data_IF_411091585655
#
_entry.id   IF_411091585655
#
_cell.length_a   1.000
_cell.length_b   1.000
_cell.length_c   1.000
_cell.angle_alpha   90.00
_cell.angle_beta   90.00
_cell.angle_gamma   90.00
#
_symmetry.space_group_name_H-M   'P 1'
#
loop_
_entity.id
_entity.type
_entity.pdbx_description
1 polymer ?
#
# COMPACT_ATOMS: atom_id res chain seq x y z
N UNK A 1 52.95 -9.44 -42.73
CA UNK A 1 52.38 -9.84 -41.92
C UNK A 1 52.41 -9.92 -40.41
N UNK A 2 54.21 -9.91 -40.00
CA UNK A 2 54.35 -10.17 -38.87
C UNK A 2 54.19 -9.06 -37.87
N UNK A 3 53.74 -8.08 -38.08
CA UNK A 3 54.02 -6.44 -36.78
C UNK A 3 52.25 -6.48 -36.33
N UNK A 4 51.00 -6.95 -36.77
CA UNK A 4 49.89 -7.05 -36.23
C UNK A 4 49.73 -8.28 -34.95
N UNK A 5 50.43 -9.30 -35.46
CA UNK A 5 50.48 -10.31 -34.92
C UNK A 5 51.03 -10.15 -33.02
N UNK A 6 52.43 -9.41 -33.03
CA UNK A 6 52.98 -8.45 -32.48
C UNK A 6 52.67 -8.26 -31.52
N UNK A 7 51.71 -7.20 -32.09
CA UNK A 7 50.74 -6.10 -31.54
C UNK A 7 49.42 -6.74 -30.40
N UNK A 8 48.84 -7.93 -31.01
CA UNK A 8 47.60 -8.68 -30.69
C UNK A 8 48.42 -9.14 -29.26
N UNK A 9 49.18 -10.08 -29.51
CA UNK A 9 50.22 -10.39 -28.15
C UNK A 9 50.28 -9.61 -27.35
N UNK A 10 50.91 -8.88 -27.63
CA UNK A 10 51.34 -7.59 -26.50
C UNK A 10 49.91 -6.86 -25.24
N UNK A 11 48.68 -7.35 -26.47
CA UNK A 11 47.41 -6.22 -25.55
C UNK A 11 46.92 -7.98 -25.32
N UNK A 12 47.07 -8.59 -25.37
CA UNK A 12 46.18 -10.02 -24.93
C UNK A 12 47.30 -10.28 -23.44
N UNK A 13 49.07 -9.74 -23.36
CA UNK A 13 49.70 -9.66 -22.09
C UNK A 13 49.39 -9.05 -20.92
N UNK A 14 48.62 -7.61 -21.68
CA UNK A 14 48.12 -6.92 -21.08
C UNK A 14 47.13 -6.63 -20.12
N UNK A 15 46.23 -7.60 -20.94
CA UNK A 15 45.02 -8.26 -20.36
C UNK A 15 44.80 -9.33 -18.95
N UNK A 16 45.97 -10.11 -19.32
CA UNK A 16 46.26 -11.09 -18.19
C UNK A 16 47.22 -10.50 -17.53
N UNK A 17 47.58 -9.35 -17.40
CA UNK A 17 48.44 -8.91 -16.22
C UNK A 17 47.04 -7.91 -15.38
N UNK A 18 45.97 -7.28 -15.98
CA UNK A 18 45.24 -6.76 -15.48
C UNK A 18 44.61 -7.46 -14.48
N UNK A 19 44.17 -8.83 -15.16
CA UNK A 19 43.22 -9.46 -14.95
C UNK A 19 43.79 -10.38 -13.32
N UNK A 20 45.65 -10.66 -13.21
CA UNK A 20 45.84 -10.87 -11.96
C UNK A 20 45.84 -10.06 -11.28
N UNK A 21 45.96 -9.05 -11.48
CA UNK A 21 45.65 -7.78 -10.69
C UNK A 21 44.75 -7.91 -9.68
N UNK A 22 43.40 -8.02 -10.61
CA UNK A 22 42.27 -7.87 -9.87
C UNK A 22 42.10 -9.31 -9.01
N UNK A 23 42.39 -10.46 -9.67
CA UNK A 23 42.27 -11.24 -8.56
C UNK A 23 43.45 -11.25 -7.13
N UNK A 24 44.43 -11.27 -7.46
CA UNK A 24 45.04 -10.02 -5.94
C UNK A 24 44.91 -9.22 -5.44
N UNK A 25 43.63 -8.18 -5.88
CA UNK A 25 43.29 -7.53 -4.99
C UNK A 25 42.06 -8.38 -4.46
N UNK A 26 41.03 -9.17 -4.69
CA UNK A 26 40.10 -9.78 -4.47
C UNK A 26 40.27 -11.07 -3.05
N UNK A 27 41.83 -11.40 -3.09
CA UNK A 27 42.10 -12.49 -1.90
C UNK A 27 42.75 -11.90 -0.80
N UNK A 28 42.14 -10.98 -0.27
CA UNK A 28 42.41 -10.71 0.71
C UNK A 28 41.77 -10.82 2.11
N UNK A 29 41.81 -11.54 2.58
CA UNK A 29 41.13 -11.87 3.98
C UNK A 29 40.56 -11.09 5.25
N UNK A 30 39.14 -10.71 4.99
CA UNK A 30 39.16 -9.57 5.77
C UNK A 30 39.18 -10.41 7.04
N UNK A 31 40.18 -9.81 7.88
CA UNK A 31 40.05 -10.37 9.13
C UNK A 31 38.79 -9.43 10.02
N UNK A 32 37.80 -10.49 10.74
CA UNK A 32 37.41 -10.48 11.75
C UNK A 32 38.13 -9.68 12.86
N UNK A 33 37.56 -8.22 13.79
CA UNK A 33 38.30 -8.52 15.37
C UNK A 33 37.05 -9.13 16.26
N UNK A 34 37.51 -10.37 16.35
CA UNK A 34 37.51 -10.57 17.82
C UNK A 34 38.57 -10.23 18.66
N UNK A 35 38.25 -9.62 19.48
CA UNK A 35 39.49 -9.90 20.73
C UNK A 35 38.74 -8.94 21.98
N UNK A 36 38.55 -9.41 23.14
CA UNK A 36 38.72 -9.16 24.87
C UNK A 36 37.63 -8.37 24.90
N UNK A 37 36.95 -8.55 26.12
CA UNK A 37 36.19 -8.78 27.38
C UNK A 37 36.72 -7.07 28.19
N UNK A 38 36.27 -6.36 28.26
CA UNK A 38 36.44 -5.10 29.20
C UNK A 38 34.62 -4.59 29.36
N UNK A 39 35.04 -5.44 30.99
CA UNK A 39 33.47 -5.28 31.56
C UNK A 39 33.03 -3.33 32.00
N UNK A 40 32.72 -2.63 31.10
CA UNK A 40 31.52 -1.31 31.94
C UNK A 40 30.80 -1.13 30.82
N UNK A 41 29.51 -1.39 31.96
CA UNK A 41 28.12 -1.43 31.22
C UNK A 41 27.86 -0.10 30.51
N UNK A 42 27.73 0.27 29.28
CA UNK A 42 26.58 0.92 28.56
C UNK A 42 26.04 -0.10 27.76
N UNK A 43 24.73 -0.04 28.10
CA UNK A 43 24.45 -0.63 26.58
C UNK A 43 23.54 0.57 25.57
N UNK A 44 23.59 -0.53 24.78
CA UNK A 44 23.60 0.27 23.18
C UNK A 44 22.48 1.37 23.51
N UNK A 45 22.43 2.77 22.62
CA UNK A 45 21.19 3.30 22.49
C UNK A 45 20.27 2.88 22.12
N UNK A 46 18.84 2.39 22.72
CA UNK A 46 17.56 2.35 21.91
C UNK A 46 17.83 3.12 21.12
N UNK A 47 17.94 2.82 19.96
CA UNK A 47 17.28 4.06 19.20
C UNK A 47 15.84 4.44 19.51
N UNK A 48 15.60 5.30 20.15
CA UNK A 48 14.38 6.15 20.37
C UNK A 48 13.10 5.77 19.46
N UNK A 49 12.52 5.05 19.66
CA UNK A 49 11.70 4.73 18.84
C UNK A 49 10.16 5.23 18.76
N UNK A 50 10.03 5.80 17.43
CA UNK A 50 8.42 6.56 17.18
C UNK A 50 7.61 5.81 17.78
N UNK A 51 6.46 5.97 18.14
CA UNK A 51 5.25 5.14 18.44
C UNK A 51 4.49 4.98 17.22
N UNK A 52 4.11 3.70 17.18
CA UNK A 52 3.39 3.23 15.92
C UNK A 52 1.65 3.23 16.97
N UNK A 53 0.64 3.87 16.60
CA UNK A 53 -0.58 3.91 16.94
C UNK A 53 -1.32 2.75 16.21
N UNK A 54 -1.83 1.52 16.24
CA UNK A 54 -2.79 0.71 15.75
C UNK A 54 -4.11 0.44 16.45
N UNK A 55 -5.40 1.09 15.77
CA UNK A 55 -6.56 0.87 16.19
C UNK A 55 -7.21 -0.30 15.42
N UNK A 56 -8.60 -1.09 15.20
CA UNK A 56 -8.94 -1.89 14.60
C UNK A 56 -9.43 -1.39 12.96
N UNK A 57 -9.12 -0.19 12.57
CA UNK A 57 -9.45 0.41 11.89
C UNK A 57 -8.58 1.07 10.73
N UNK A 58 -7.55 1.77 11.52
CA UNK A 58 -6.59 2.44 11.58
C UNK A 58 -5.08 2.34 12.04
N UNK A 59 -4.07 2.80 11.25
CA UNK A 59 -2.61 2.52 11.63
C UNK A 59 -1.47 3.25 10.75
N UNK A 60 -0.79 4.20 11.83
CA UNK A 60 0.30 5.53 11.83
C UNK A 60 1.16 5.84 12.34
N UNK A 61 2.05 5.55 12.30
CA UNK A 61 3.53 6.14 12.71
C UNK A 61 4.07 7.30 12.78
N UNK A 62 3.86 7.87 14.55
CA UNK A 62 5.02 9.22 14.88
C UNK A 62 6.35 8.76 15.03
N UNK A 63 6.86 9.47 14.19
CA UNK A 63 8.41 9.08 14.21
C UNK A 63 9.27 10.01 15.36
N UNK A 64 8.47 11.24 15.31
CA UNK A 64 9.21 11.88 16.24
C UNK A 64 8.88 11.44 18.08
N UNK A 65 9.74 11.04 18.84
CA UNK A 65 9.60 10.42 20.17
C UNK A 65 9.18 11.57 20.97
N UNK A 66 9.45 12.97 20.77
CA UNK A 66 8.51 14.08 21.46
C UNK A 66 7.30 14.37 21.19
N UNK A 67 6.93 13.88 20.20
CA UNK A 67 5.39 13.88 19.72
C UNK A 67 4.59 12.42 20.22
N UNK A 68 5.56 10.99 20.26
CA UNK A 68 5.47 10.29 21.07
C UNK A 68 4.89 10.57 22.62
N UNK A 69 5.61 11.22 23.25
CA UNK A 69 6.00 11.35 24.86
C UNK A 69 4.54 12.53 24.92
N UNK A 70 4.95 13.80 24.29
CA UNK A 70 3.43 14.56 24.52
C UNK A 70 1.91 13.91 24.54
N UNK A 71 1.88 12.94 23.30
CA UNK A 71 0.80 12.43 23.37
C UNK A 71 0.09 11.60 24.82
N UNK A 72 1.07 10.85 24.94
CA UNK A 72 1.03 10.18 26.61
C UNK A 72 0.68 11.04 27.42
N UNK A 73 1.34 12.41 27.92
CA UNK A 73 1.10 13.13 28.75
C UNK A 73 -0.28 14.20 28.34
N UNK A 74 -0.63 14.44 27.42
CA UNK A 74 -2.33 14.44 26.43
C UNK A 74 -2.91 13.49 27.34
N UNK A 75 -3.13 12.63 27.35
CA UNK A 75 -3.79 11.17 27.41
C UNK A 75 -4.13 11.17 28.92
N UNK A 76 -2.92 11.07 29.47
CA UNK A 76 -2.97 11.59 30.96
C UNK A 76 -3.58 12.33 31.47
N UNK A 77 -3.51 13.55 31.04
CA UNK A 77 -4.06 14.89 31.53
C UNK A 77 -6.01 14.86 31.06
N UNK A 78 -5.90 14.38 29.90
CA UNK A 78 -7.48 14.09 29.61
C UNK A 78 -7.97 12.95 30.56
N UNK A 79 -7.16 11.78 30.79
CA UNK A 79 -8.10 11.08 31.36
C UNK A 79 -7.89 11.80 33.42
N UNK A 80 -7.07 12.79 33.06
CA UNK A 80 -7.43 13.23 34.76
C UNK A 80 -7.95 14.42 34.88
N UNK A 81 -8.77 14.49 33.92
CA UNK A 81 -10.05 15.88 33.54
C UNK A 81 -11.26 15.34 33.52
N UNK A 82 -11.23 13.98 33.03
CA UNK A 82 -12.84 13.15 33.13
C UNK A 82 -12.62 12.65 34.84
N UNK A 83 -12.67 13.05 35.34
CA UNK A 83 -13.40 13.41 37.10
C UNK A 83 -15.41 13.36 37.13
N UNK A 84 -15.70 12.35 37.44
CA UNK A 84 -17.03 12.27 37.02
C UNK A 84 -17.38 13.06 38.39
N UNK A 85 -17.99 14.81 38.04
CA UNK A 85 -18.93 15.78 38.59
C UNK A 85 -19.98 15.79 38.08
N UNK A 86 -21.13 15.43 39.40
CA UNK A 86 -22.53 16.07 39.15
C UNK A 86 -23.38 15.64 37.65
N UNK A 87 -24.22 15.04 38.30
CA UNK A 87 -25.72 15.21 37.45
C UNK A 87 -26.22 16.24 38.25
N UNK A 88 -26.70 17.08 37.16
CA UNK A 88 -27.47 18.24 37.09
C UNK A 88 -28.17 18.30 35.64
N UNK A 89 -29.55 17.83 35.53
CA UNK A 89 -30.59 18.59 34.49
C UNK A 89 -30.36 19.66 34.60
N UNK A 90 -30.40 19.93 33.76
CA UNK A 90 -31.17 21.35 33.55
C UNK A 90 -30.98 21.70 31.81
N UNK A 91 -32.64 21.84 31.50
CA UNK A 91 -32.87 22.08 30.12
C UNK A 91 -33.29 23.78 30.23
N UNK A 92 -32.75 23.55 29.21
CA UNK A 92 -33.31 24.98 28.08
C UNK A 92 -33.10 25.15 26.84
N UNK A 93 -34.48 25.47 25.89
CA UNK A 93 -34.28 25.72 24.73
C UNK A 93 -33.78 26.92 24.19
N UNK A 94 -32.96 27.32 22.55
CA UNK A 94 -32.52 28.48 22.52
C UNK A 94 -33.00 28.18 20.80
N UNK A 95 -33.93 28.51 20.11
CA UNK A 95 -34.34 28.63 18.95
C UNK A 95 -33.25 29.44 17.89
N UNK A 96 -32.57 29.61 16.61
CA UNK A 96 -32.45 30.21 15.91
C UNK A 96 -32.39 30.08 14.78
N UNK A 97 -33.81 29.66 13.99
CA UNK A 97 -34.26 29.39 12.83
C UNK A 97 -33.84 30.63 11.90
N UNK A 98 -33.17 30.89 10.59
CA UNK A 98 -33.12 31.69 10.13
C UNK A 98 -32.82 31.12 8.47
N UNK A 99 -33.84 30.44 7.69
CA UNK A 99 -33.86 30.93 6.08
C UNK A 99 -33.47 30.58 5.07
N UNK A 100 -33.94 29.07 4.89
CA UNK A 100 -33.23 28.89 3.00
C UNK A 100 -32.97 30.15 2.11
N UNK A 101 -32.06 30.06 1.06
CA UNK A 101 -31.98 30.28 -0.05
C UNK A 101 -31.05 29.18 -1.30
N UNK A 102 -32.08 28.65 -1.95
CA UNK A 102 -31.71 27.57 -2.93
C UNK A 102 -30.33 28.22 -3.35
N UNK A 103 -29.34 27.34 -4.04
CA UNK A 103 -28.38 27.33 -4.94
C UNK A 103 -27.82 25.88 -5.40
N UNK A 104 -28.47 25.76 -6.52
CA UNK A 104 -27.95 24.29 -7.64
C UNK A 104 -26.92 24.73 -7.69
N UNK A 105 -25.83 23.94 -6.98
CA UNK A 105 -24.74 23.49 -7.57
C UNK A 105 -24.43 21.99 -6.72
N UNK A 106 -23.94 20.95 -7.99
CA UNK A 106 -23.51 20.02 -7.13
C UNK A 106 -23.08 19.56 -6.23
N UNK A 107 -23.09 18.29 -5.18
CA UNK A 107 -22.11 18.28 -3.88
C UNK A 107 -21.11 18.04 -3.92
N UNK A 108 -20.64 19.10 -3.87
CA UNK A 108 -19.29 19.19 -4.00
C UNK A 108 -18.48 18.39 -2.84
N UNK A 109 -17.53 17.22 -3.69
CA UNK A 109 -17.15 16.12 -3.06
C UNK A 109 -15.76 16.62 -2.28
N UNK A 110 -16.70 17.26 -0.66
CA UNK A 110 -15.35 17.42 0.20
C UNK A 110 -14.18 16.61 0.54
N UNK A 111 -14.50 15.46 0.29
CA UNK A 111 -13.14 14.38 0.56
C UNK A 111 -12.38 14.17 -0.71
N UNK A 112 -13.03 15.04 -1.98
CA UNK A 112 -12.20 13.95 -3.36
C UNK A 112 -10.97 14.65 -3.88
N UNK A 113 -10.93 16.20 -3.54
CA UNK A 113 -9.84 17.45 -4.00
C UNK A 113 -8.66 16.87 -4.00
N UNK A 114 -7.94 16.23 -3.32
CA UNK A 114 -6.35 15.87 -4.22
C UNK A 114 -6.22 14.71 -4.45
N UNK A 115 -7.03 13.54 -4.30
CA UNK A 115 -6.76 12.12 -4.86
C UNK A 115 -7.55 12.29 -6.27
N UNK A 116 -8.80 12.64 -6.74
CA UNK A 116 -9.19 12.92 -7.80
C UNK A 116 -8.15 13.87 -8.58
N UNK A 117 -7.48 14.88 -7.99
CA UNK A 117 -6.40 15.43 -8.67
C UNK A 117 -4.96 14.74 -9.34
N UNK A 118 -4.76 13.74 -8.35
CA UNK A 118 -3.23 12.58 -8.89
C UNK A 118 -3.68 11.45 -9.66
N UNK A 119 -4.83 11.17 -9.24
CA UNK A 119 -5.65 10.07 -10.61
C UNK A 119 -6.46 10.13 -11.41
N UNK A 120 -6.47 11.68 -11.84
CA UNK A 120 -7.55 12.32 -13.17
C UNK A 120 -8.71 12.44 -12.58
N UNK A 121 -9.03 13.79 -12.80
CA UNK A 121 -10.25 14.24 -12.57
C UNK A 121 -11.94 13.47 -12.81
N UNK A 122 -11.82 11.96 -13.66
CA UNK A 122 -12.48 11.22 -13.81
C UNK A 122 -13.28 11.03 -12.53
N UNK A 123 -12.91 10.93 -11.42
CA UNK A 123 -13.42 10.44 -9.99
C UNK A 123 -15.01 11.27 -9.43
N UNK A 124 -15.60 11.00 -10.66
CA UNK A 124 -17.03 11.61 -10.31
C UNK A 124 -18.17 10.96 -10.02
N UNK A 125 -17.97 9.61 -9.75
CA UNK A 125 -18.54 8.26 -9.65
C UNK A 125 -19.30 7.91 -7.96
N UNK A 126 -20.29 8.87 -7.74
CA UNK A 126 -20.79 8.90 -6.50
C UNK A 126 -21.20 7.32 -6.18
N UNK A 127 -21.69 6.22 -7.29
CA UNK A 127 -21.36 5.03 -7.34
C UNK A 127 -20.40 4.26 -7.94
N UNK A 128 -19.34 3.05 -7.67
CA UNK A 128 -19.34 2.32 -8.70
C UNK A 128 -19.91 0.88 -8.41
N UNK A 129 -20.97 0.36 -8.13
CA UNK A 129 -21.85 -0.26 -8.26
C UNK A 129 -21.92 -1.15 -9.48
N UNK A 130 -22.57 -0.09 -10.58
CA UNK A 130 -22.67 -0.33 -12.09
C UNK A 130 -21.28 -1.07 -12.96
N UNK A 131 -20.06 -0.68 -11.89
CA UNK A 131 -18.34 -1.56 -12.56
C UNK A 131 -18.39 -2.87 -12.25
N UNK A 132 -18.93 -3.23 -11.02
CA UNK A 132 -18.90 -4.86 -10.44
C UNK A 132 -19.24 -5.67 -11.75
N UNK A 133 -18.72 -6.81 -11.90
CA UNK A 133 -18.79 -8.14 -12.76
C UNK A 133 -20.03 -8.29 -12.16
N UNK A 134 -20.96 -9.49 -12.94
CA UNK A 134 -21.85 -10.13 -12.46
C UNK A 134 -21.19 -11.51 -11.56
N UNK A 135 -21.97 -12.03 -10.66
CA UNK A 135 -21.21 -13.10 -10.02
C UNK A 135 -20.52 -14.31 -10.55
N UNK A 136 -20.70 -14.87 -11.67
CA UNK A 136 -20.29 -15.57 -12.53
C UNK A 136 -18.89 -15.41 -12.71
N UNK A 137 -18.86 -14.29 -13.32
CA UNK A 137 -17.44 -13.67 -13.67
C UNK A 137 -16.62 -12.90 -12.81
N UNK A 138 -17.40 -12.49 -11.37
CA UNK A 138 -16.06 -12.55 -10.24
C UNK A 138 -15.65 -13.90 -9.86
N UNK A 139 -16.72 -14.89 -9.76
CA UNK A 139 -16.01 -16.33 -9.39
C UNK A 139 -14.87 -16.71 -10.54
N UNK A 140 -14.91 -16.43 -11.81
CA UNK A 140 -13.61 -16.91 -12.60
C UNK A 140 -12.88 -15.79 -12.54
N UNK A 141 -12.90 -14.59 -12.40
CA UNK A 141 -11.76 -13.96 -12.67
C UNK A 141 -10.95 -13.51 -11.00
N UNK A 142 -11.56 -14.58 -10.00
CA UNK A 142 -11.10 -14.66 -8.63
C UNK A 142 -9.70 -16.41 -8.82
N UNK A 143 -10.53 -16.66 -9.68
CA UNK A 143 -9.61 -18.01 -10.11
C UNK A 143 -8.01 -17.66 -10.47
N UNK A 144 -8.72 -17.02 -11.82
CA UNK A 144 -7.52 -16.33 -12.60
C UNK A 144 -6.64 -15.84 -11.64
N UNK A 145 -7.35 -14.79 -10.69
CA UNK A 145 -5.88 -13.94 -9.65
C UNK A 145 -5.21 -15.14 -8.83
N UNK A 146 -5.92 -16.15 -8.19
CA UNK A 146 -5.35 -17.14 -7.49
C UNK A 146 -4.06 -18.00 -7.92
N UNK A 147 -4.65 -18.12 -9.72
CA UNK A 147 -3.11 -19.11 -10.30
C UNK A 147 -2.53 -18.39 -10.60
N UNK A 148 -2.36 -16.86 -11.43
CA UNK A 148 -1.21 -15.95 -12.26
C UNK A 148 -0.76 -14.91 -11.05
N UNK A 149 -1.74 -14.16 -10.31
CA UNK A 149 -1.24 -13.13 -9.63
C UNK A 149 -0.54 -13.36 -8.17
N UNK A 150 -1.47 -14.24 -7.30
CA UNK A 150 -0.93 -14.41 -5.98
C UNK A 150 -0.01 -15.14 -5.59
N UNK A 151 0.43 -15.84 -6.98
CA UNK A 151 1.61 -16.38 -6.50
C UNK A 151 2.86 -15.73 -6.19
N UNK A 152 2.84 -14.51 -7.46
CA UNK A 152 4.02 -13.56 -7.77
C UNK A 152 3.37 -12.27 -6.51
N UNK A 153 3.05 -12.24 -6.47
CA UNK A 153 2.35 -10.88 -5.87
C UNK A 153 1.84 -11.11 -3.75
N UNK A 154 2.56 -11.77 -3.12
CA UNK A 154 3.25 -12.22 -1.96
C UNK A 154 2.56 -11.72 -1.30
N UNK A 155 1.58 -10.74 -0.90
CA UNK A 155 1.56 -9.32 0.18
C UNK A 155 -0.20 -9.97 0.62
N UNK A 156 -0.92 -10.67 0.32
CA UNK A 156 -1.88 -11.26 1.21
C UNK A 156 -2.03 -12.66 2.07
N UNK A 157 -2.79 -12.56 2.94
CA UNK A 157 -2.84 -13.70 3.85
C UNK A 157 -4.23 -14.64 2.75
N UNK A 158 -4.31 -15.68 2.11
CA UNK A 158 -5.07 -15.98 1.33
C UNK A 158 -6.60 -16.14 1.91
N UNK A 159 -6.54 -17.26 3.06
CA UNK A 159 -7.63 -17.50 3.37
C UNK A 159 -8.69 -16.40 4.16
N UNK A 160 -8.12 -15.38 4.93
CA UNK A 160 -8.68 -14.10 4.90
C UNK A 160 -9.12 -12.92 4.09
N UNK A 161 -8.26 -12.96 2.84
CA UNK A 161 -8.84 -12.47 1.64
C UNK A 161 -10.07 -12.90 0.98
N UNK A 162 -9.83 -14.20 0.92
CA UNK A 162 -11.23 -15.14 0.14
C UNK A 162 -12.38 -15.13 1.23
N UNK A 163 -12.24 -14.40 2.16
CA UNK A 163 -13.65 -14.48 3.37
C UNK A 163 -14.04 -13.00 2.82
N UNK A 164 -13.11 -12.21 3.21
CA UNK A 164 -13.38 -10.65 3.13
C UNK A 164 -14.08 -10.81 1.76
N UNK A 165 -13.66 -11.09 0.30
CA UNK A 165 -14.07 -11.20 -0.61
C UNK A 165 -15.00 -11.67 -1.20
N UNK A 166 -15.49 -12.93 -0.73
CA UNK A 166 -16.90 -13.92 -1.02
C UNK A 166 -18.06 -13.00 -0.41
N UNK A 167 -17.57 -12.05 1.29
CA UNK A 167 -18.35 -11.58 2.15
C UNK A 167 -19.07 -9.89 1.29
N UNK A 168 -17.85 -9.42 0.57
CA UNK A 168 -18.06 -8.12 -0.18
C UNK A 168 -18.99 -8.87 -1.19
N UNK A 169 -18.96 -9.39 -2.09
CA UNK A 169 -19.48 -9.99 -3.33
C UNK A 169 -20.75 -10.40 -2.98
N UNK A 170 -21.16 -10.74 -1.90
CA UNK A 170 -22.60 -11.13 -1.67
C UNK A 170 -23.30 -10.29 -0.99
N UNK A 171 -22.86 -8.46 -1.40
CA UNK A 171 -23.10 -7.14 -0.40
C UNK A 171 -22.76 -6.30 -1.50
N UNK A 172 -22.51 -6.02 -2.41
CA UNK A 172 -21.86 -5.13 -3.75
C UNK A 172 -22.30 -3.44 -3.10
N UNK A 173 -23.81 -3.49 -2.66
CA UNK A 173 -24.47 -2.01 -2.31
C UNK A 173 -23.40 -1.70 -1.16
N UNK A 174 -23.38 -2.28 -0.22
CA UNK A 174 -22.97 -1.96 0.78
C UNK A 174 -21.39 -2.10 1.32
N UNK A 175 -20.46 -2.75 0.35
CA UNK A 175 -19.00 -2.96 0.75
C UNK A 175 -18.53 -1.04 1.27
N UNK A 176 -17.49 -1.98 2.01
CA UNK A 176 -16.66 -0.79 2.08
C UNK A 176 -16.08 0.16 1.52
N UNK A 177 -15.50 1.26 0.95
CA UNK A 177 -14.50 1.86 0.31
C UNK A 177 -13.62 1.15 0.31
N UNK A 178 -12.64 0.75 0.88
CA UNK A 178 -11.12 -0.13 0.90
C UNK A 178 -11.50 -1.32 0.57
N UNK A 179 -12.27 -2.01 0.63
CA UNK A 179 -12.37 -3.35 0.40
C UNK A 179 -12.86 -3.94 -1.11
N UNK A 180 -13.97 -2.02 -1.42
CA UNK A 180 -13.90 -2.38 -2.69
C UNK A 180 -13.19 -1.91 -3.71
N UNK A 181 -12.09 -1.13 -3.33
CA UNK A 181 -10.85 -1.08 -3.84
C UNK A 181 -10.38 -1.80 -4.36
N UNK A 182 -10.13 -2.84 -2.91
CA UNK A 182 -9.28 -3.84 -3.40
C UNK A 182 -9.74 -4.84 -4.20
N UNK A 183 -11.46 -5.22 -4.38
CA UNK A 183 -11.39 -5.90 -5.29
C UNK A 183 -12.12 -5.52 -6.94
N UNK A 184 -11.83 -4.46 -6.82
CA UNK A 184 -11.16 -3.96 -8.15
C UNK A 184 -9.70 -4.17 -8.87
N UNK A 185 -9.21 -3.77 -7.65
CA UNK A 185 -7.69 -4.31 -8.01
C UNK A 185 -7.49 -5.69 -8.60
N UNK A 186 -8.33 -6.76 -7.83
CA UNK A 186 -8.24 -7.88 -8.07
C UNK A 186 -9.05 -8.48 -9.39
N UNK A 187 -9.97 -7.65 -10.09
CA UNK A 187 -9.69 -7.91 -11.39
C UNK A 187 -9.38 -7.59 -12.10
N UNK A 188 -8.78 -5.85 -12.19
CA UNK A 188 -8.20 -5.52 -12.94
C UNK A 188 -6.23 -6.51 -13.26
N UNK A 189 -5.98 -7.06 -12.51
CA UNK A 189 -4.79 -7.57 -12.30
C UNK A 189 -4.99 -9.18 -12.69
N UNK A 190 -6.68 -10.16 -12.57
CA UNK A 190 -6.93 -10.78 -13.46
C UNK A 190 -7.09 -10.63 -14.33
N UNK A 191 -7.22 -9.50 -15.30
CA UNK A 191 -7.75 -9.60 -16.45
C UNK A 191 -6.21 -8.93 -17.14
N UNK A 192 -5.63 -8.47 -16.46
CA UNK A 192 -3.99 -8.50 -17.02
C UNK A 192 -3.09 -9.16 -17.47
N UNK A 193 -3.59 -10.25 -16.06
CA UNK A 193 -2.66 -11.90 -15.80
C UNK A 193 -3.07 -13.29 -17.19
N UNK A 194 -4.82 -12.70 -17.57
CA UNK A 194 -5.04 -13.30 -18.29
C UNK A 194 -4.88 -13.63 -20.05
N UNK A 195 -5.30 -14.18 -20.82
CA UNK A 195 -4.58 -13.90 -22.15
C UNK A 195 -6.19 -13.56 -22.93
N UNK A 196 -6.12 -13.19 -24.11
CA UNK A 196 -6.80 -12.20 -25.19
C UNK A 196 -8.42 -13.17 -25.35
N UNK A 197 -8.16 -14.77 -25.59
CA UNK A 197 -9.60 -15.09 -25.67
C UNK A 197 -9.99 -15.90 -24.39
N UNK A 198 -9.27 -16.07 -23.20
CA UNK A 198 -10.09 -16.23 -21.88
C UNK A 198 -10.43 -14.96 -21.45
N UNK A 199 -10.12 -13.76 -22.00
CA UNK A 199 -10.79 -12.46 -21.70
C UNK A 199 -12.34 -12.72 -22.12
N UNK A 200 -11.90 -12.96 -23.57
CA UNK A 200 -13.58 -12.63 -24.03
C UNK A 200 -14.76 -13.98 -23.47
N UNK A 201 -14.09 -15.07 -23.33
CA UNK A 201 -14.24 -16.65 -22.63
C UNK A 201 -15.21 -16.00 -21.33
N UNK A 202 -14.96 -15.30 -20.44
CA UNK A 202 -15.07 -14.58 -19.25
C UNK A 202 -16.02 -13.77 -19.11
N UNK A 203 -15.68 -12.43 -20.14
CA UNK A 203 -16.18 -11.17 -19.62
C UNK A 203 -17.17 -11.11 -20.57
N UNK A 204 -16.95 -11.77 -21.77
CA UNK A 204 -18.16 -11.47 -23.28
C UNK A 204 -17.21 -10.16 -23.81
N UNK A 205 -16.09 -9.70 -23.60
CA UNK A 205 -15.72 -7.87 -23.94
C UNK A 205 -13.90 -8.11 -24.26
N UNK A 206 -13.90 -7.31 -25.10
CA UNK A 206 -12.71 -7.16 -25.47
C UNK A 206 -11.17 -7.44 -24.26
N UNK A 207 -10.50 -7.85 -24.05
CA UNK A 207 -9.46 -7.36 -22.91
C UNK A 207 -8.64 -5.97 -22.88
N UNK A 208 -8.71 -5.18 -23.91
CA UNK A 208 -8.52 -3.96 -23.82
C UNK A 208 -9.70 -3.26 -23.38
N UNK A 209 -11.04 -3.70 -23.80
CA UNK A 209 -12.06 -2.78 -22.80
C UNK A 209 -12.33 -2.74 -21.77
N UNK A 210 -11.85 -4.67 -21.21
CA UNK A 210 -12.17 -4.77 -19.76
C UNK A 210 -11.11 -4.28 -19.11
N UNK A 211 -9.64 -3.81 -19.73
CA UNK A 211 -8.59 -3.15 -18.69
C UNK A 211 -8.73 -1.73 -19.09
N UNK A 212 -9.47 -0.62 -19.93
CA UNK A 212 -9.62 0.74 -19.53
C UNK A 212 -10.77 0.71 -18.36
N UNK A 213 -11.77 -0.40 -18.33
CA UNK A 213 -12.66 -0.59 -17.13
C UNK A 213 -12.46 -0.27 -16.22
N UNK A 214 -11.56 -1.08 -15.71
CA UNK A 214 -11.24 -1.88 -14.57
C UNK A 214 -9.99 -1.31 -14.30
N UNK A 215 -9.37 -0.35 -15.51
CA UNK A 215 -8.30 0.52 -14.69
C UNK A 215 -9.11 1.57 -14.32
N UNK A 216 -10.18 2.45 -14.65
CA UNK A 216 -11.01 3.47 -14.31
C UNK A 216 -11.47 2.89 -12.83
N UNK A 217 -12.18 2.01 -12.71
CA UNK A 217 -12.78 1.87 -11.64
C UNK A 217 -11.87 1.68 -10.49
N UNK A 218 -10.60 1.18 -10.34
CA UNK A 218 -9.20 0.69 -9.57
C UNK A 218 -9.22 2.34 -8.89
N UNK A 219 -8.64 3.36 -9.36
CA UNK A 219 -8.60 4.22 -9.93
C UNK A 219 -9.27 5.45 -8.98
N UNK A 220 -10.90 5.05 -9.43
CA UNK A 220 -11.97 5.48 -8.83
C UNK A 220 -11.86 5.08 -7.31
N UNK A 221 -11.90 4.12 -7.52
CA UNK A 221 -11.68 3.33 -5.64
C UNK A 221 -10.68 3.79 -4.76
N UNK A 222 -9.93 3.57 -5.44
CA UNK A 222 -8.76 4.69 -4.63
C UNK A 222 -8.84 5.70 -4.31
N UNK A 223 -9.60 7.04 -5.14
CA UNK A 223 -9.61 7.89 -4.83
C UNK A 223 -10.91 8.20 -3.72
N UNK A 224 -11.74 7.59 -4.07
CA UNK A 224 -13.08 7.51 -2.93
C UNK A 224 -13.00 7.30 -1.51
N UNK A 225 -12.12 6.10 -1.89
CA UNK A 225 -11.05 5.35 -0.57
C UNK A 225 -10.25 6.72 0.24
N UNK A 226 -9.58 7.64 -0.05
CA UNK A 226 -8.74 9.01 0.51
C UNK A 226 -7.74 8.14 0.79
N UNK A 227 -7.28 7.11 -0.55
CA UNK A 227 -5.72 6.81 -0.33
C UNK A 227 -4.53 7.67 0.27
N UNK A 228 -4.36 8.67 -0.35
CA UNK A 228 -3.12 9.82 0.25
C UNK A 228 -3.41 10.07 1.57
N UNK A 229 -4.22 9.82 2.68
CA UNK A 229 -4.77 10.03 3.82
C UNK A 229 -5.09 8.49 4.38
N UNK A 230 -5.20 7.35 3.82
CA UNK A 230 -5.34 6.63 4.26
C UNK A 230 -4.49 5.77 5.85
N UNK A 231 -4.89 5.18 6.49
CA UNK A 231 -4.32 4.24 7.42
C UNK A 231 -4.72 2.71 7.50
N UNK A 232 -5.52 2.51 6.60
CA UNK A 232 -6.21 0.93 6.68
C UNK A 232 -4.64 0.28 5.42
N UNK A 233 -4.75 -0.86 6.27
CA UNK A 233 -3.85 -1.66 5.41
C UNK A 233 -4.08 -2.44 4.00
N UNK A 234 -5.95 -2.77 3.60
CA UNK A 234 -6.40 -3.49 2.78
C UNK A 234 -6.10 -1.95 1.84
N UNK A 235 -6.53 -0.86 2.27
CA UNK A 235 -6.66 -0.29 0.86
C UNK A 235 -5.19 0.05 0.31
N UNK A 236 -4.21 0.15 1.29
CA UNK A 236 -2.71 0.21 1.04
C UNK A 236 -2.27 -1.25 0.15
N UNK A 237 -2.94 -2.41 0.36
CA UNK A 237 -2.46 -3.37 -0.44
C UNK A 237 -3.44 -3.76 -1.66
N UNK A 238 -4.50 -3.08 -1.80
CA UNK A 238 -5.01 -2.83 -3.21
C UNK A 238 -4.23 -1.66 -3.62
N UNK A 239 -3.85 -0.50 -3.69
CA UNK A 239 -2.96 -0.03 -4.24
C UNK A 239 -1.68 -0.54 -4.46
N UNK A 240 -0.84 -1.13 -3.85
CA UNK A 240 0.14 -2.00 -4.10
C UNK A 240 0.16 -2.90 -5.19
N UNK A 241 -0.95 -4.02 -5.23
CA UNK A 241 -1.46 -4.87 -6.10
C UNK A 241 -1.75 -4.40 -7.72
N UNK A 242 -2.56 -2.91 -7.74
CA UNK A 242 -2.95 -1.80 -8.26
C UNK A 242 -1.20 -1.73 -9.69
N UNK A 243 -0.36 -1.01 -8.85
CA UNK A 243 0.82 -0.61 -9.66
C UNK A 243 1.08 -1.68 -9.97
N UNK A 244 1.23 -2.77 -9.18
CA UNK A 244 2.40 -3.79 -9.72
C UNK A 244 1.55 -4.39 -10.96
N UNK A 245 0.47 -4.46 -10.87
CA UNK A 245 -0.11 -5.00 -12.36
C UNK A 245 -0.10 -3.93 -13.42
N UNK A 246 0.03 -2.58 -12.99
CA UNK A 246 0.32 -1.49 -14.15
C UNK A 246 1.17 -1.35 -14.59
N UNK A 247 2.55 -1.95 -13.88
CA UNK A 247 3.67 -1.53 -13.85
C UNK A 247 3.92 -2.55 -14.97
N UNK A 248 3.50 -3.44 -15.44
CA UNK A 248 3.61 -4.16 -16.62
C UNK A 248 3.24 -4.19 -17.92
N UNK A 249 1.90 -3.01 -17.86
CA UNK A 249 1.72 -2.39 -18.89
C UNK A 249 1.93 -1.22 -19.47
N UNK A 250 2.46 -0.10 -18.28
CA UNK A 250 3.01 0.99 -18.82
C UNK A 250 4.47 1.28 -17.86
N UNK A 251 5.13 1.48 -18.88
CA UNK A 251 6.56 1.90 -18.21
C UNK A 251 6.47 4.16 -18.36
N UNK A 252 5.20 4.43 -17.93
CA UNK A 252 5.70 5.69 -17.82
C UNK A 252 5.96 6.49 -15.95
N UNK A 253 6.46 7.41 -16.36
CA UNK A 253 7.05 8.27 -15.19
C UNK A 253 5.71 8.38 -14.27
N UNK A 254 4.80 8.11 -14.88
CA UNK A 254 3.14 8.76 -13.44
C UNK A 254 3.56 7.20 -12.74
N UNK A 255 3.92 5.85 -13.15
CA UNK A 255 3.65 4.56 -12.59
C UNK A 255 4.66 4.79 -11.51
N UNK A 256 5.81 5.37 -11.73
CA UNK A 256 6.94 5.68 -10.84
C UNK A 256 6.66 6.45 -9.71
N UNK A 257 5.98 7.90 -9.91
CA UNK A 257 5.60 9.00 -9.01
C UNK A 257 4.35 8.09 -8.16
N UNK A 258 3.44 7.40 -8.35
CA UNK A 258 2.44 6.98 -7.86
C UNK A 258 3.27 5.34 -6.90
N UNK A 259 4.27 5.02 -7.59
CA UNK A 259 4.77 4.39 -6.68
C UNK A 259 5.55 5.20 -5.25
N UNK A 260 6.26 5.94 -5.57
CA UNK A 260 6.87 6.88 -4.94
C UNK A 260 5.80 7.10 -3.74
N UNK A 261 4.41 7.89 -4.10
CA UNK A 261 3.71 8.16 -3.10
C UNK A 261 2.54 6.98 -2.53
N UNK A 262 2.84 5.86 -2.95
CA UNK A 262 2.32 4.85 -2.29
C UNK A 262 3.31 4.26 -1.33
N UNK A 263 4.95 4.23 -1.66
CA UNK A 263 5.82 3.95 -0.87
C UNK A 263 5.85 4.93 0.58
N UNK A 264 5.43 6.49 0.50
CA UNK A 264 5.36 7.53 1.66
C UNK A 264 4.15 7.34 2.78
N UNK A 265 3.02 6.11 1.77
CA UNK A 265 1.84 6.40 2.40
C UNK A 265 2.49 5.04 3.39
N UNK A 266 3.09 4.12 3.12
CA UNK A 266 3.33 2.86 3.64
C UNK A 266 4.46 3.13 4.62
N UNK A 267 5.46 4.01 4.38
CA UNK A 267 6.31 4.39 5.80
C UNK A 267 5.74 5.13 6.59
N UNK A 268 4.28 6.47 6.24
CA UNK A 268 3.70 7.48 7.48
C UNK A 268 3.24 6.17 7.93
N UNK A 269 2.37 4.94 7.69
CA UNK A 269 1.71 3.83 8.49
C UNK A 269 2.30 3.02 9.23
N UNK A 270 3.68 3.15 9.50
CA UNK A 270 4.79 2.63 10.28
C UNK A 270 5.47 0.95 9.66
N UNK A 271 5.44 0.84 7.89
CA UNK A 271 5.33 -0.56 8.18
C UNK A 271 6.70 -0.95 7.48
N UNK A 272 7.16 0.07 7.70
CA UNK A 272 9.47 0.14 7.18
C UNK A 272 10.24 -0.38 8.74
N UNK A 273 8.73 -0.36 9.84
CA UNK A 273 9.11 -0.93 11.56
C UNK A 273 8.64 -2.16 11.65
N UNK A 274 9.65 -3.21 12.27
CA UNK A 274 8.81 -4.44 12.54
C UNK A 274 7.97 -4.36 13.42
N UNK A 275 6.57 -4.73 13.42
CA UNK A 275 5.29 -4.77 14.01
C UNK A 275 5.60 -5.51 15.60
N UNK A 276 6.64 -6.37 15.95
CA UNK A 276 6.81 -7.50 16.63
C UNK A 276 7.27 -6.60 17.76
N UNK A 277 7.66 -5.63 18.22
CA UNK A 277 7.87 -4.73 19.69
C UNK A 277 6.12 -3.17 20.00
N UNK A 278 5.09 -3.70 18.55
CA UNK A 278 3.86 -2.96 19.12
C UNK A 278 2.89 -3.43 19.47
N UNK A 279 3.30 -5.01 20.05
CA UNK A 279 2.22 -6.07 20.71
C UNK A 279 0.53 -6.29 20.00
N UNK A 280 0.91 -6.26 18.41
CA UNK A 280 0.20 -6.60 17.28
C UNK A 280 0.16 -7.81 17.27
N UNK A 281 -1.76 -8.38 16.76
CA UNK A 281 -1.55 -9.77 16.28
C UNK A 281 -1.12 -10.24 15.64
N UNK A 282 -0.39 -11.62 15.30
CA UNK A 282 0.68 -12.18 14.49
C UNK A 282 0.39 -12.27 13.11
N UNK A 283 -0.88 -12.06 12.67
CA UNK A 283 -1.44 -12.38 11.43
C UNK A 283 -1.17 -10.75 10.72
N UNK A 284 -1.53 -9.47 11.05
CA UNK A 284 -1.37 -8.73 11.14
C UNK A 284 0.30 -8.22 11.26
N UNK A 285 1.23 -8.41 11.46
CA UNK A 285 2.69 -8.15 11.95
C UNK A 285 3.16 -8.78 10.69
N UNK A 286 2.77 -9.83 10.11
CA UNK A 286 3.38 -10.97 8.90
C UNK A 286 2.56 -10.11 7.86
N UNK A 287 1.46 -9.64 7.46
CA UNK A 287 0.89 -8.97 6.44
C UNK A 287 1.99 -7.21 6.54
N UNK A 288 1.82 -7.18 7.29
CA UNK A 288 2.81 -5.98 7.54
C UNK A 288 4.04 -5.78 6.62
N UNK A 289 4.78 -7.03 7.17
CA UNK A 289 6.21 -7.57 6.64
C UNK A 289 6.14 -7.79 5.35
N UNK A 290 4.91 -8.57 4.68
CA UNK A 290 5.16 -8.79 3.23
C UNK A 290 4.37 -8.03 2.58
N UNK A 291 3.78 -7.01 2.94
CA UNK A 291 3.67 -5.67 2.17
C UNK A 291 4.64 -4.64 1.89
N UNK A 292 6.10 -4.93 2.73
CA UNK A 292 6.92 -3.87 2.79
C UNK A 292 8.45 -4.48 2.03
N UNK A 293 8.03 -5.64 2.17
CA UNK A 293 9.22 -6.13 1.47
C UNK A 293 9.22 -7.15 0.73
#
# INVERSE_FOLDING_TARGET
>A
MSDLASHKLCELRRLQEFKIRQEEENDQPSKSPCCASNNTGTEPPVEELGRLVVDDTRSYYISNVLWARLRDEIEELRDALDDPMSDVEDGLTDDLDLTSESSVYAPVCRGLGSNAAILGFRSLASSLTPLHPPLSQSVALLEVFKQNVAPLVRIFHMPTLLQLYWDAVASVDTVEKNTEALLFAIYYSAVISSRDDQCVAILGVMRSQALRTYRFAVEQALARANLLNTQNLTLLQAAVLFLTALRNEDSSRTTWSLAALVFHIAQAMGLHRDGGPFNLPPLEIELRRRLWW
#
